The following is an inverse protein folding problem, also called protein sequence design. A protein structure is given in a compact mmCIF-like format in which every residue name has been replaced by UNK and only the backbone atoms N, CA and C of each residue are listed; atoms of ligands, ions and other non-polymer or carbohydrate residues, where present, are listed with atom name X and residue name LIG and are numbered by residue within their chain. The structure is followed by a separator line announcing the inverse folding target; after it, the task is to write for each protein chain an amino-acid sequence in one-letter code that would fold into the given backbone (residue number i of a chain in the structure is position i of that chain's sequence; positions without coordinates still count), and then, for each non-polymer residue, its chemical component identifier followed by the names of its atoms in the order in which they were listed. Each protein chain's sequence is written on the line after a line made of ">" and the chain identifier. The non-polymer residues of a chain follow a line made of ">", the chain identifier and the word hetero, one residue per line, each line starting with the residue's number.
data_IF_669181197217
#
_entry.id   IF_669181197217
#
_cell.length_a   1.000
_cell.length_b   1.000
_cell.length_c   1.000
_cell.angle_alpha   90.00
_cell.angle_beta   90.00
_cell.angle_gamma   90.00
#
_symmetry.space_group_name_H-M   'P 1'
#
loop_
_entity.id
_entity.type
_entity.pdbx_description
1 polymer ?
#
# COMPACT_ATOMS: atom_id res chain seq x y z
N UNK A 1 16.40 8.96 37.77
CA UNK A 1 14.99 8.12 37.39
C UNK A 1 15.65 8.08 35.71
N UNK A 2 15.36 7.05 34.91
CA UNK A 2 15.85 6.99 33.75
C UNK A 2 14.25 7.13 32.99
N UNK A 3 14.09 7.97 32.56
CA UNK A 3 12.78 8.68 31.76
C UNK A 3 12.44 7.73 30.49
N UNK A 4 10.89 7.43 30.57
CA UNK A 4 10.54 6.41 29.57
C UNK A 4 10.24 7.60 28.39
N UNK A 5 10.42 8.98 28.35
CA UNK A 5 10.46 10.10 27.71
C UNK A 5 11.84 10.15 27.01
N UNK A 6 12.46 9.19 26.76
CA UNK A 6 13.83 9.28 26.00
C UNK A 6 13.36 8.96 24.46
N UNK A 7 13.32 9.09 23.69
CA UNK A 7 12.83 9.04 22.30
C UNK A 7 14.04 7.51 22.15
N UNK A 8 14.80 7.48 22.16
CA UNK A 8 16.26 6.84 22.03
C UNK A 8 15.62 4.99 22.25
N UNK A 9 14.94 5.60 23.73
CA UNK A 9 14.35 4.23 24.32
C UNK A 9 13.31 3.01 23.49
N UNK A 10 12.62 4.25 23.01
CA UNK A 10 11.47 3.71 22.56
C UNK A 10 12.01 3.09 21.01
N UNK A 11 12.72 3.65 19.91
CA UNK A 11 13.41 3.38 19.32
C UNK A 11 14.22 2.11 19.58
N UNK A 12 14.61 1.93 20.57
CA UNK A 12 15.18 0.33 20.84
C UNK A 12 14.21 -0.34 20.91
N UNK A 13 13.34 -0.33 21.69
CA UNK A 13 12.37 -0.81 22.10
C UNK A 13 11.59 -1.83 20.51
N UNK A 14 11.61 -0.30 19.90
CA UNK A 14 10.60 -0.85 18.39
C UNK A 14 11.78 -1.37 17.35
N UNK A 15 13.13 -1.15 17.71
CA UNK A 15 14.10 -1.74 17.05
C UNK A 15 13.93 -3.98 17.48
N UNK A 16 13.95 -3.91 18.66
CA UNK A 16 13.98 -5.27 19.21
C UNK A 16 12.44 -5.70 18.62
N UNK A 17 11.41 -4.91 18.33
CA UNK A 17 9.91 -5.85 18.21
C UNK A 17 10.40 -6.19 16.25
N UNK A 18 10.43 -5.04 15.84
CA UNK A 18 11.37 -4.76 14.29
C UNK A 18 12.30 -6.29 14.09
N UNK A 19 12.85 -6.92 15.11
CA UNK A 19 13.70 -7.81 14.89
C UNK A 19 12.82 -9.67 15.20
N UNK A 20 11.99 -9.45 16.42
CA UNK A 20 11.36 -10.87 16.15
C UNK A 20 10.24 -10.44 14.80
N UNK A 21 9.27 -9.49 14.45
CA UNK A 21 8.38 -9.38 13.55
C UNK A 21 9.09 -9.73 12.80
N UNK A 22 10.29 -8.86 12.16
CA UNK A 22 10.68 -8.56 11.32
C UNK A 22 10.23 -6.88 10.34
N UNK A 23 11.27 -6.18 9.76
CA UNK A 23 10.92 -4.71 9.38
C UNK A 23 9.51 -4.17 8.39
N UNK A 24 9.32 -5.57 7.56
CA UNK A 24 7.85 -5.67 6.99
C UNK A 24 6.80 -5.44 7.65
N UNK A 25 6.77 -6.01 8.52
CA UNK A 25 5.70 -6.53 9.40
C UNK A 25 4.75 -5.90 10.29
N UNK A 26 5.51 -4.72 10.70
CA UNK A 26 5.15 -3.70 11.12
C UNK A 26 4.55 -2.27 10.47
N UNK A 27 4.73 -1.93 9.22
CA UNK A 27 4.18 -1.14 8.77
C UNK A 27 2.83 -1.83 8.12
N UNK A 28 2.97 -3.02 7.34
CA UNK A 28 1.71 -3.29 6.85
C UNK A 28 0.43 -3.37 8.40
N UNK A 29 0.99 -4.12 9.80
CA UNK A 29 0.13 -4.12 10.36
C UNK A 29 -0.33 -2.46 10.57
N UNK A 30 0.71 -1.58 10.79
CA UNK A 30 0.10 -0.03 11.09
C UNK A 30 -0.58 0.45 9.74
N UNK A 31 -0.32 -0.08 8.56
CA UNK A 31 -1.28 0.80 7.76
C UNK A 31 -2.84 -0.30 7.57
N UNK A 32 -3.03 -1.65 8.14
CA UNK A 32 -4.17 -1.87 8.30
C UNK A 32 -4.90 -0.86 9.71
N UNK A 33 -4.69 -0.86 10.67
CA UNK A 33 -4.96 -0.42 11.77
C UNK A 33 -5.23 1.29 11.21
N UNK A 34 -4.44 1.75 10.82
CA UNK A 34 -4.63 3.00 10.16
C UNK A 34 -5.85 3.17 9.63
N UNK A 35 -6.13 2.21 8.17
CA UNK A 35 -6.81 2.50 7.48
C UNK A 35 -8.46 2.24 8.72
N UNK A 36 -8.54 1.14 9.30
CA UNK A 36 -9.94 1.10 10.52
C UNK A 36 -9.96 1.99 10.94
N UNK A 37 -8.81 2.57 11.81
CA UNK A 37 -9.12 3.90 12.57
C UNK A 37 -9.45 5.23 12.06
N UNK A 38 -8.79 5.43 10.70
CA UNK A 38 -9.47 6.33 9.93
C UNK A 38 -10.83 6.37 9.81
N UNK A 39 -11.65 5.17 9.14
CA UNK A 39 -12.88 4.96 9.25
C UNK A 39 -13.75 4.71 10.36
N UNK A 40 -12.98 4.25 11.59
CA UNK A 40 -13.91 4.54 12.67
C UNK A 40 -14.19 6.44 13.64
N UNK A 41 -12.80 6.48 13.00
CA UNK A 41 -12.98 8.27 13.47
C UNK A 41 -13.65 8.79 12.33
N UNK A 42 -13.80 8.66 10.87
CA UNK A 42 -15.18 9.12 9.94
C UNK A 42 -16.17 9.10 10.82
N UNK A 43 -16.92 7.92 11.34
CA UNK A 43 -17.87 7.26 11.48
C UNK A 43 -18.16 7.79 12.91
N UNK A 44 -17.51 8.23 13.77
CA UNK A 44 -17.80 8.88 15.12
C UNK A 44 -17.97 10.04 14.89
N UNK A 45 -17.03 11.06 13.97
CA UNK A 45 -16.75 12.38 14.28
C UNK A 45 -17.86 12.81 12.94
N UNK A 46 -18.24 12.23 11.91
CA UNK A 46 -18.92 12.15 10.81
C UNK A 46 -18.02 13.39 9.68
N UNK A 47 -16.87 13.46 9.95
CA UNK A 47 -16.41 13.94 9.14
C UNK A 47 -15.62 13.00 8.17
N UNK A 48 -16.29 13.30 6.38
CA UNK A 48 -15.70 12.76 5.24
C UNK A 48 -14.64 13.19 5.24
N UNK A 49 -13.16 13.09 5.64
CA UNK A 49 -12.25 13.41 5.15
C UNK A 49 -11.64 12.05 4.13
N UNK A 50 -12.28 12.32 2.79
CA UNK A 50 -11.51 11.49 1.48
C UNK A 50 -10.23 11.77 1.16
N UNK A 51 -9.30 11.38 1.76
CA UNK A 51 -8.15 11.46 1.19
C UNK A 51 -7.83 9.54 0.30
N UNK A 52 -7.73 9.62 -1.03
CA UNK A 52 -7.20 8.51 -1.66
C UNK A 52 -5.87 8.30 -1.01
N UNK A 53 -6.08 7.00 -0.46
CA UNK A 53 -4.94 6.18 -0.20
C UNK A 53 -4.21 6.03 -1.43
N UNK A 54 -2.85 6.40 -1.72
CA UNK A 54 -2.05 6.21 -2.53
C UNK A 54 -2.09 5.18 -3.00
N UNK A 55 -3.01 4.60 -3.93
CA UNK A 55 -2.81 3.99 -5.14
C UNK A 55 -1.18 4.38 -6.12
N UNK A 56 -0.24 3.85 -5.54
CA UNK A 56 0.99 3.72 -6.34
C UNK A 56 0.86 2.19 -7.52
N UNK A 57 0.18 2.43 -8.26
CA UNK A 57 0.23 1.49 -9.42
C UNK A 57 1.61 1.29 -9.38
N UNK A 58 1.83 0.11 -9.16
CA UNK A 58 2.85 -1.00 -8.67
C UNK A 58 2.03 -1.94 -9.75
N UNK A 59 1.47 -1.16 -11.36
CA UNK A 59 1.35 -1.78 -12.53
C UNK A 59 3.15 -1.86 -13.30
N UNK A 60 3.52 -2.29 -12.74
CA UNK A 60 4.65 -2.09 -12.98
C UNK A 60 5.93 -3.67 -13.46
N UNK A 61 4.83 -4.44 -13.83
CA UNK A 61 4.80 -5.91 -14.47
C UNK A 61 3.97 -6.29 -15.15
N UNK A 62 4.44 -6.75 -16.41
CA UNK A 62 3.55 -7.82 -17.33
C UNK A 62 2.57 -6.80 -18.25
N UNK A 63 2.85 -6.11 -18.70
CA UNK A 63 2.38 -5.23 -20.23
C UNK A 63 3.50 -6.76 -20.82
N UNK A 64 3.23 -8.41 -21.08
CA UNK A 64 3.80 -9.21 -21.74
C UNK A 64 2.56 -10.55 -22.48
N UNK A 65 1.07 -9.68 -22.32
CA UNK A 65 0.45 -10.58 -23.12
C UNK A 65 -0.68 -9.86 -23.19
N UNK A 66 -0.59 -10.24 -25.11
CA UNK A 66 -1.44 -9.65 -25.59
C UNK A 66 -1.28 -7.91 -26.41
N UNK A 67 -0.23 -7.84 -27.07
CA UNK A 67 0.36 -6.89 -28.43
C UNK A 67 0.65 -8.08 -29.03
N UNK A 68 -0.33 -9.12 -29.86
CA UNK A 68 -0.64 -9.47 -31.06
C UNK A 68 -0.32 -7.96 -32.37
N UNK A 69 0.97 -8.21 -33.08
CA UNK A 69 1.15 -7.37 -33.96
C UNK A 69 0.10 -7.97 -35.11
N UNK A 70 0.10 -7.05 -35.66
CA UNK A 70 -0.24 -6.96 -37.18
C UNK A 70 -0.85 -7.31 -38.22
N UNK A 71 -2.42 -6.72 -38.53
CA UNK A 71 -3.09 -6.54 -39.53
C UNK A 71 -3.89 -7.50 -40.36
N UNK A 72 -4.82 -6.93 -40.47
CA UNK A 72 -5.42 -5.80 -41.57
C UNK A 72 -4.97 -6.51 -42.71
N UNK A 73 -5.13 -7.86 -43.53
CA UNK A 73 -4.69 -8.40 -44.35
C UNK A 73 -5.83 -8.93 -45.02
N UNK A 74 -7.55 -7.98 -45.10
CA UNK A 74 -8.51 -8.83 -45.46
C UNK A 74 -8.40 -8.50 -47.03
N UNK A 75 -7.75 -10.18 -47.59
CA UNK A 75 -8.31 -10.29 -48.92
C UNK A 75 -9.38 -11.14 -49.03
N UNK A 76 -10.65 -10.99 -49.61
CA UNK A 76 -10.91 -11.30 -51.09
C UNK A 76 -10.98 -9.79 -52.17
N UNK A 77 -10.62 -10.29 -53.08
CA UNK A 77 -11.03 -9.80 -54.45
C UNK A 77 -12.24 -10.68 -55.04
N UNK A 78 -13.79 -10.48 -55.19
CA UNK A 78 -14.70 -11.52 -55.56
C UNK A 78 -15.37 -10.18 -56.61
N UNK A 79 -14.79 -9.75 -57.30
CA UNK A 79 -15.84 -8.55 -58.49
C UNK A 79 -14.48 -9.06 -60.03
#
# INVERSE_FOLDING_TARGET
>A
MVGLDNPLHLAILLAVLLLIFGAKRLPELGRSLGAGMRGFKEAVTGESNSQPATELPARAGDRAVAQTPDQVGARPPAQ
#
